data_IF_475016110641
#
_entry.id   IF_475016110641
#
_cell.length_a   1.000
_cell.length_b   1.000
_cell.length_c   1.000
_cell.angle_alpha   90.00
_cell.angle_beta   90.00
_cell.angle_gamma   90.00
#
_symmetry.space_group_name_H-M   'P 1'
#
loop_
_entity.id
_entity.type
_entity.pdbx_description
1 polymer ?
#
# COMPACT_ATOMS: atom_id res chain seq x y z
N UNK A 1 18.38 1.18 -13.76
CA UNK A 1 19.31 0.70 -14.55
C UNK A 1 19.12 -0.43 -15.57
N UNK A 2 18.56 -2.06 -15.00
CA UNK A 2 18.24 -2.82 -16.17
C UNK A 2 17.18 -2.72 -17.18
N UNK A 3 16.22 -1.60 -16.63
CA UNK A 3 15.02 -0.95 -17.49
C UNK A 3 15.04 -0.34 -18.46
N UNK A 4 16.46 0.98 -18.46
CA UNK A 4 16.88 1.88 -18.93
C UNK A 4 16.05 2.88 -18.21
N UNK A 5 15.26 3.24 -17.47
CA UNK A 5 14.50 4.27 -16.58
C UNK A 5 15.71 4.90 -15.46
N UNK A 6 16.11 6.38 -15.31
CA UNK A 6 16.53 6.56 -14.23
C UNK A 6 16.22 6.24 -12.90
N UNK A 7 16.63 5.80 -12.14
CA UNK A 7 15.81 5.55 -10.55
C UNK A 7 15.67 5.99 -9.81
N UNK A 8 15.90 7.88 -10.12
CA UNK A 8 14.84 8.51 -9.65
C UNK A 8 13.50 9.28 -9.73
N UNK A 9 13.21 8.26 -11.49
CA UNK A 9 12.01 8.52 -11.93
C UNK A 9 11.42 7.27 -11.63
N UNK A 10 12.00 6.14 -11.62
CA UNK A 10 11.44 4.78 -10.93
C UNK A 10 10.98 4.82 -9.91
N UNK A 11 11.59 5.42 -8.58
CA UNK A 11 11.08 5.91 -7.63
C UNK A 11 10.38 6.65 -7.05
N UNK A 12 9.87 7.90 -8.04
CA UNK A 12 8.61 8.43 -7.92
C UNK A 12 7.34 8.12 -8.39
N UNK A 13 7.41 6.76 -9.51
CA UNK A 13 6.44 6.34 -9.98
C UNK A 13 5.78 5.54 -9.08
N UNK A 14 6.41 4.95 -8.10
CA UNK A 14 6.37 3.49 -7.22
C UNK A 14 5.74 4.09 -5.78
N UNK A 15 5.99 5.36 -5.93
CA UNK A 15 5.24 6.28 -4.69
C UNK A 15 4.16 6.56 -4.64
N UNK A 16 4.26 6.75 -6.40
CA UNK A 16 2.98 7.73 -6.94
C UNK A 16 1.56 6.58 -6.77
N UNK A 17 1.85 5.28 -7.54
CA UNK A 17 1.08 3.82 -7.18
C UNK A 17 1.44 3.80 -5.93
N UNK A 18 1.88 3.66 -4.92
CA UNK A 18 1.67 3.70 -3.72
C UNK A 18 0.24 4.31 -2.66
N UNK A 19 -0.04 5.77 -3.28
CA UNK A 19 -0.52 6.22 -2.77
C UNK A 19 -1.72 6.50 -3.13
N UNK A 20 -2.07 6.43 -4.55
CA UNK A 20 -3.15 6.10 -5.34
C UNK A 20 -3.85 4.30 -4.54
N UNK A 21 -2.96 3.69 -4.12
CA UNK A 21 -3.17 1.86 -4.10
C UNK A 21 -3.81 2.33 -2.47
N UNK A 22 -2.82 3.07 -1.79
CA UNK A 22 -3.28 3.16 -0.28
C UNK A 22 -4.59 4.02 -0.06
N UNK A 23 -5.31 4.78 -1.33
CA UNK A 23 -6.48 5.87 -0.96
C UNK A 23 -7.64 5.07 -1.11
N UNK A 24 -7.27 4.26 -2.68
CA UNK A 24 -8.40 3.31 -2.90
C UNK A 24 -8.42 2.29 -1.59
N UNK A 25 -7.71 1.98 -1.29
CA UNK A 25 -7.79 0.59 0.10
C UNK A 25 -8.77 1.22 1.28
N UNK A 26 -7.88 2.71 1.74
CA UNK A 26 -8.64 3.33 2.78
C UNK A 26 -10.08 3.83 2.37
N UNK A 27 -10.80 4.37 1.17
CA UNK A 27 -11.91 4.14 0.77
C UNK A 27 -12.61 3.02 0.94
N UNK A 28 -12.07 1.85 0.41
CA UNK A 28 -12.46 0.95 -0.07
C UNK A 28 -13.47 0.05 1.79
N UNK A 29 -12.31 -0.11 2.58
CA UNK A 29 -12.54 -0.24 3.92
C UNK A 29 -13.43 0.47 4.67
N UNK A 30 -12.94 1.72 4.45
CA UNK A 30 -14.54 2.81 4.87
C UNK A 30 -15.69 2.53 4.46
N UNK A 31 -15.45 1.96 3.27
CA UNK A 31 -17.56 1.90 2.75
C UNK A 31 -17.55 0.13 3.42
N UNK A 32 -17.00 -0.35 3.18
CA UNK A 32 -17.17 -1.73 3.94
C UNK A 32 -17.35 -2.17 5.63
N UNK A 33 -16.68 -0.89 6.19
CA UNK A 33 -16.87 -0.43 7.84
C UNK A 33 -18.47 -0.02 7.38
N UNK A 34 -18.66 0.91 6.77
CA UNK A 34 -20.07 1.78 7.04
C UNK A 34 -21.18 0.84 6.50
N UNK A 35 -21.46 -0.38 5.73
CA UNK A 35 -21.78 -1.35 5.47
C UNK A 35 -22.32 -2.77 6.45
N UNK A 36 -21.10 -3.11 6.98
CA UNK A 36 -21.31 -3.48 8.33
C UNK A 36 -21.03 -3.68 9.21
N UNK A 37 -20.91 -1.92 9.73
CA UNK A 37 -20.74 -1.58 10.99
C UNK A 37 -21.81 -2.06 12.19
N UNK A 38 -23.34 -2.01 11.44
CA UNK A 38 -24.53 -2.24 12.92
C UNK A 38 -24.29 -4.22 12.75
N UNK A 39 -23.88 -5.09 11.99
CA UNK A 39 -23.26 -6.12 12.39
C UNK A 39 -22.45 -6.53 13.39
N UNK A 40 -21.18 -6.04 13.16
CA UNK A 40 -20.12 -6.10 14.13
C UNK A 40 -19.94 -5.39 15.23
N UNK A 41 -20.63 -4.28 15.33
CA UNK A 41 -20.28 -3.38 16.22
C UNK A 41 -21.37 -4.13 17.42
N UNK A 42 -22.33 -4.86 17.23
CA UNK A 42 -23.91 -5.19 18.10
C UNK A 42 -23.09 -7.24 17.88
N UNK A 43 -22.53 -7.73 17.66
CA UNK A 43 -22.27 -8.88 17.85
C UNK A 43 -20.72 -9.18 18.52
N UNK A 44 -19.92 -8.34 18.12
CA UNK A 44 -18.57 -8.08 18.29
C UNK A 44 -18.03 -6.92 18.61
N UNK A 45 -18.37 -6.47 19.70
CA UNK A 45 -18.14 -5.06 20.06
C UNK A 45 -16.21 -4.60 20.04
N UNK A 46 -15.87 -5.50 20.73
CA UNK A 46 -14.57 -5.55 21.05
C UNK A 46 -13.73 -5.59 19.76
N UNK A 47 -13.74 -6.44 19.26
CA UNK A 47 -12.96 -6.76 17.82
C UNK A 47 -13.13 -5.45 16.80
N UNK A 48 -14.58 -5.19 16.67
CA UNK A 48 -14.52 -3.97 16.16
C UNK A 48 -14.12 -2.68 16.50
N UNK A 49 -13.63 -2.26 17.78
CA UNK A 49 -13.06 -1.09 18.26
C UNK A 49 -11.54 -1.12 18.02
N UNK A 50 -10.95 -2.54 17.35
CA UNK A 50 -9.51 -2.10 17.33
C UNK A 50 -9.58 -2.36 15.90
N UNK A 51 -10.12 -2.75 14.91
CA UNK A 51 -10.82 -2.02 13.74
C UNK A 51 -11.21 -0.92 13.48
N UNK A 52 -11.62 -0.26 14.17
CA UNK A 52 -11.84 1.69 14.18
C UNK A 52 -10.43 2.13 14.65
N UNK A 53 -9.78 2.09 15.44
CA UNK A 53 -8.78 1.81 15.84
C UNK A 53 -6.95 2.15 14.88
N UNK A 54 -7.27 0.98 13.95
CA UNK A 54 -6.38 0.32 12.90
C UNK A 54 -6.70 1.59 11.76
N UNK A 55 -7.98 1.79 11.34
CA UNK A 55 -8.60 2.74 10.64
C UNK A 55 -8.16 4.53 10.30
N UNK A 56 -8.53 4.59 12.20
CA UNK A 56 -8.33 5.88 12.47
C UNK A 56 -6.35 5.99 12.33
N UNK A 57 -5.70 5.30 12.47
CA UNK A 57 -4.30 4.87 11.70
C UNK A 57 -3.65 5.14 10.49
N UNK A 58 -4.52 4.07 9.71
CA UNK A 58 -4.18 4.10 8.44
C UNK A 58 -4.70 5.33 7.50
N UNK A 59 -5.91 5.98 8.27
CA UNK A 59 -6.12 6.88 7.28
C UNK A 59 -5.70 8.32 7.90
N UNK A 60 -4.86 8.39 8.95
CA UNK A 60 -4.05 8.90 9.64
C UNK A 60 -2.76 9.12 8.52
N UNK A 61 -2.02 7.93 8.35
CA UNK A 61 -1.12 7.94 7.19
C UNK A 61 -1.07 8.49 5.98
N UNK A 62 -2.49 8.12 5.23
CA UNK A 62 -2.93 8.56 4.03
C UNK A 62 -2.78 10.46 3.66
N UNK A 63 -3.65 10.88 5.13
CA UNK A 63 -3.55 12.07 5.39
C UNK A 63 -2.50 12.62 5.43
N UNK A 64 -1.88 12.51 6.31
CA UNK A 64 0.32 12.87 6.28
C UNK A 64 0.60 12.84 5.54
N UNK A 65 0.67 11.93 4.67
CA UNK A 65 1.35 11.69 3.03
C UNK A 65 0.47 12.77 2.23
N UNK A 66 -0.68 13.09 2.13
CA UNK A 66 -1.26 13.96 1.42
C UNK A 66 -0.92 15.33 1.58
N UNK A 67 -0.90 15.76 2.96
CA UNK A 67 -0.28 16.88 3.77
C UNK A 67 1.40 17.33 3.58
N UNK A 68 2.14 16.45 3.60
CA UNK A 68 3.58 16.33 2.88
C UNK A 68 3.11 16.95 1.80
N UNK A 69 2.52 16.16 1.03
CA UNK A 69 2.40 15.99 -0.88
C UNK A 69 2.35 17.87 -1.14
N UNK A 70 1.05 18.29 -0.43
CA UNK A 70 0.42 19.78 -0.43
C UNK A 70 0.77 20.65 -0.09
N UNK A 71 1.46 20.81 0.88
CA UNK A 71 2.38 21.84 1.26
C UNK A 71 3.94 21.81 1.73
N UNK A 72 4.56 22.15 0.40
CA UNK A 72 6.23 22.34 0.82
C UNK A 72 6.60 23.05 2.12
N UNK A 73 5.99 24.05 2.53
CA UNK A 73 5.73 24.59 4.30
C UNK A 73 6.12 23.45 5.06
N UNK A 74 4.94 22.57 5.33
CA UNK A 74 5.57 21.54 6.19
C UNK A 74 6.11 20.71 6.18
N UNK A 75 6.35 19.94 4.85
CA UNK A 75 7.59 19.61 4.36
C UNK A 75 9.22 20.08 5.07
N UNK A 76 9.25 20.62 4.55
CA UNK A 76 10.37 22.01 5.14
C UNK A 76 10.56 21.97 6.72
N UNK A 77 9.75 21.97 7.26
CA UNK A 77 9.47 21.70 8.55
C UNK A 77 9.65 20.62 9.60
N UNK A 78 9.40 19.59 9.22
CA UNK A 78 9.89 18.31 9.32
C UNK A 78 10.81 18.10 8.83
N UNK A 79 11.71 18.34 8.02
CA UNK A 79 12.73 18.07 7.13
C UNK A 79 13.76 18.80 8.32
N UNK A 80 13.77 20.27 8.16
CA UNK A 80 14.68 20.58 9.16
C UNK A 80 14.71 20.27 10.64
N UNK A 81 13.19 20.16 11.46
CA UNK A 81 13.22 19.55 12.73
C UNK A 81 13.76 17.80 12.54
N UNK A 82 13.15 17.10 11.96
CA UNK A 82 14.04 15.93 12.10
C UNK A 82 15.49 15.74 11.70
N UNK A 83 15.76 16.52 11.03
CA UNK A 83 17.83 16.53 10.63
C UNK A 83 17.99 17.22 11.88
N UNK A 84 17.58 18.08 12.45
CA UNK A 84 17.99 18.73 13.95
C UNK A 84 18.12 17.79 14.67
N UNK A 85 17.42 16.78 15.17
CA UNK A 85 16.87 15.45 15.75
C UNK A 85 17.43 14.35 15.42
N UNK A 86 17.93 14.12 14.36
CA UNK A 86 18.78 13.56 14.00
C UNK A 86 20.65 13.75 14.07
N UNK A 87 20.78 14.60 13.70
CA UNK A 87 22.29 15.61 14.28
C UNK A 87 22.64 14.94 15.60
N UNK A 88 21.35 15.73 16.63
CA UNK A 88 21.68 15.56 18.13
C UNK A 88 22.17 14.37 18.52
N UNK A 89 21.11 13.14 17.78
CA UNK A 89 21.40 11.91 17.85
C UNK A 89 22.83 11.07 17.40
N UNK A 90 23.76 12.22 16.65
CA UNK A 90 24.69 11.73 15.92
C UNK A 90 24.32 10.20 15.03
N UNK A 91 23.08 10.33 14.53
CA UNK A 91 23.11 9.37 13.58
C UNK A 91 23.42 9.41 11.77
N UNK A 92 23.17 11.13 11.71
CA UNK A 92 23.66 11.62 10.49
C UNK A 92 24.50 12.19 10.27
N UNK A 93 25.50 11.56 9.64
CA UNK A 93 26.79 11.70 9.61
C UNK A 93 26.91 13.39 8.55
N UNK A 94 26.30 13.48 7.40
CA UNK A 94 26.41 14.63 6.34
C UNK A 94 24.86 14.85 5.94
N UNK A 95 24.52 16.18 7.16
CA UNK A 95 23.11 16.57 6.82
C UNK A 95 22.67 17.70 5.69
N UNK A 96 23.63 18.12 4.71
CA UNK A 96 23.47 18.82 4.20
C UNK A 96 22.69 18.06 2.79
N UNK A 97 24.08 17.11 2.40
CA UNK A 97 23.32 16.12 1.74
C UNK A 97 22.61 15.20 1.54
N UNK A 98 21.89 15.12 2.23
CA UNK A 98 20.52 14.24 3.04
C UNK A 98 19.37 15.13 2.62
N UNK A 99 19.63 16.32 2.91
CA UNK A 99 18.40 17.02 3.02
C UNK A 99 18.03 17.69 0.98
N UNK A 100 19.60 17.80 0.39
CA UNK A 100 19.48 18.30 -0.45
C UNK A 100 18.65 17.00 -1.53
N UNK A 101 19.34 15.57 -1.05
CA UNK A 101 18.37 14.10 -1.54
C UNK A 101 17.05 14.53 -1.65
N UNK A 102 16.55 14.39 -0.51
CA UNK A 102 15.34 14.12 0.18
C UNK A 102 14.33 15.27 -0.53
N UNK A 103 14.94 16.63 -0.64
CA UNK A 103 14.67 17.84 -0.87
C UNK A 103 14.34 17.39 -2.85
N UNK A 104 14.72 17.09 -3.85
CA UNK A 104 15.18 16.48 -4.92
C UNK A 104 13.80 15.60 -5.32
N UNK A 105 13.98 14.40 -4.62
CA UNK A 105 13.10 13.44 -4.36
C UNK A 105 11.46 13.96 -4.37
N UNK A 106 11.24 14.91 -3.50
CA UNK A 106 10.19 15.63 -3.45
C UNK A 106 9.45 16.41 -3.94
N UNK A 107 10.60 17.11 -4.69
CA UNK A 107 10.59 18.07 -5.92
C UNK A 107 9.87 17.31 -6.89
N UNK A 108 10.61 16.13 -7.11
CA UNK A 108 9.96 15.34 -8.06
C UNK A 108 8.62 14.79 -7.64
N UNK A 109 8.62 14.42 -6.84
CA UNK A 109 7.30 13.48 -6.50
C UNK A 109 6.18 14.56 -6.32
N UNK A 110 6.26 16.19 -6.03
CA UNK A 110 5.42 17.53 -6.22
C UNK A 110 4.74 17.80 -7.42
N UNK A 111 6.26 17.58 -8.58
CA UNK A 111 5.66 17.44 -9.68
C UNK A 111 5.02 16.18 -10.64
N UNK A 112 5.42 15.34 -9.87
CA UNK A 112 4.23 13.58 -10.14
C UNK A 112 2.79 13.73 -9.98
N UNK A 113 3.01 14.62 -8.58
CA UNK A 113 1.32 14.27 -8.30
C UNK A 113 0.51 15.73 -8.99
N UNK A 114 1.18 16.76 -9.86
CA UNK A 114 0.55 18.05 -10.68
C UNK A 114 0.17 16.94 -11.93
N UNK A 115 1.27 16.09 -12.15
CA UNK A 115 0.86 15.27 -13.63
C UNK A 115 -0.36 14.68 -13.54
N UNK A 116 -0.55 13.99 -12.10
CA UNK A 116 -1.66 13.28 -11.50
C UNK A 116 -2.99 14.04 -11.64
N UNK A 117 -2.85 14.99 -11.31
CA UNK A 117 -4.27 16.10 -11.34
C UNK A 117 -4.49 16.15 -12.85
N UNK A 118 -3.68 16.55 -14.00
CA UNK A 118 -4.05 16.41 -14.79
C UNK A 118 -4.26 15.42 -16.18
N UNK A 119 -4.04 13.90 -15.40
CA UNK A 119 -4.53 12.62 -15.69
C UNK A 119 -5.51 12.08 -15.44
N UNK A 120 -6.68 13.02 -15.01
CA UNK A 120 -7.99 11.83 -14.17
C UNK A 120 -8.01 10.73 -14.61
N UNK A 121 -8.30 10.46 -15.56
CA UNK A 121 -8.95 9.00 -16.58
C UNK A 121 -7.91 8.13 -15.99
N UNK A 122 -5.94 8.43 -16.19
CA UNK A 122 -5.12 7.54 -15.82
C UNK A 122 -5.34 6.80 -14.20
N UNK A 123 -5.56 7.70 -13.62
CA UNK A 123 -5.71 7.67 -12.24
C UNK A 123 -6.97 6.86 -12.09
N UNK A 124 -8.29 7.23 -12.60
CA UNK A 124 -9.33 6.21 -12.28
C UNK A 124 -9.08 5.32 -13.26
N UNK A 125 -8.53 4.29 -13.82
CA UNK A 125 -7.78 3.75 -14.37
C UNK A 125 -7.57 2.20 -13.23
N UNK A 126 -6.60 3.24 -12.71
CA UNK A 126 -5.42 2.29 -11.71
C UNK A 126 -6.45 2.55 -10.79
N UNK A 127 -6.92 3.48 -9.84
CA UNK A 127 -8.30 3.12 -8.90
C UNK A 127 -9.33 1.74 -9.44
N UNK A 128 -9.75 1.86 -10.26
CA UNK A 128 -10.40 0.69 -10.86
C UNK A 128 -9.39 -0.42 -10.47
N UNK A 129 -8.57 -0.73 -11.26
CA UNK A 129 -7.40 -1.68 -10.70
C UNK A 129 -7.22 -2.26 -9.60
N UNK A 130 -6.53 -1.07 -8.62
CA UNK A 130 -6.57 -1.61 -7.46
C UNK A 130 -7.97 -2.00 -6.97
N UNK A 131 -9.06 -1.52 -7.13
CA UNK A 131 -10.25 -1.86 -6.28
C UNK A 131 -10.70 -3.47 -6.50
N UNK A 132 -10.51 -3.61 -8.05
CA UNK A 132 -10.72 -5.23 -8.16
C UNK A 132 -9.06 -5.85 -7.97
N UNK A 133 -8.17 -6.03 -7.85
CA UNK A 133 -6.94 -6.20 -6.75
C UNK A 133 -7.33 -6.82 -5.56
N UNK A 134 -7.82 -5.48 -5.01
CA UNK A 134 -8.80 -5.59 -3.44
C UNK A 134 -9.52 -6.80 -3.10
N UNK A 135 -10.63 -6.24 -4.05
CA UNK A 135 -11.35 -7.24 -3.97
C UNK A 135 -10.96 -9.32 -4.36
N UNK A 136 -10.45 -9.14 -5.18
CA UNK A 136 -9.63 -10.65 -5.40
C UNK A 136 -8.94 -11.38 -4.42
N UNK A 137 -8.16 -9.86 -3.86
CA UNK A 137 -6.89 -10.33 -2.48
C UNK A 137 -7.71 -10.62 -1.34
N UNK A 138 -8.39 -9.90 -0.63
CA UNK A 138 -9.16 -10.16 0.12
C UNK A 138 -10.46 -11.13 0.32
N UNK A 139 -10.42 -11.61 -1.56
CA UNK A 139 -11.54 -13.08 -1.19
C UNK A 139 -10.38 -14.44 -1.22
N UNK A 140 -9.08 -14.19 -0.92
CA UNK A 140 -8.16 -15.08 -1.34
C UNK A 140 -8.60 -16.15 -0.36
N UNK A 141 -9.15 -15.78 1.14
CA UNK A 141 -9.59 -16.57 2.22
C UNK A 141 -11.32 -17.47 2.17
N UNK A 142 -11.89 -16.62 1.08
CA UNK A 142 -12.99 -17.68 0.78
C UNK A 142 -12.91 -18.74 0.10
N UNK A 143 -12.30 -18.84 -1.05
CA UNK A 143 -11.65 -19.73 -1.81
C UNK A 143 -10.82 -20.96 -0.99
N UNK A 144 -9.78 -20.05 -0.43
CA UNK A 144 -9.26 -21.30 0.51
C UNK A 144 -10.34 -22.18 1.30
N UNK A 145 -11.42 -21.75 1.84
CA UNK A 145 -12.18 -22.31 2.51
C UNK A 145 -12.65 -23.32 1.81
N UNK A 146 -13.63 -22.69 0.67
CA UNK A 146 -13.79 -23.81 -0.61
C UNK A 146 -12.72 -24.88 -0.58
N UNK A 147 -11.63 -24.65 -0.90
CA UNK A 147 -10.78 -25.92 -1.58
C UNK A 147 -10.73 -26.57 -0.51
N UNK A 148 -10.75 -26.06 0.93
CA UNK A 148 -10.48 -26.91 1.87
C UNK A 148 -12.08 -27.85 2.35
N UNK A 149 -12.81 -27.74 1.70
CA UNK A 149 -14.01 -28.16 1.66
C UNK A 149 -14.92 -27.74 3.06
N UNK A 150 -14.02 -26.61 3.45
CA UNK A 150 -15.32 -25.96 4.97
C UNK A 150 -16.68 -25.50 4.22
N UNK A 151 -17.68 -25.65 4.71
CA UNK A 151 -18.93 -25.19 4.73
C UNK A 151 -19.24 -23.69 4.92
N UNK A 152 -19.13 -22.99 3.29
CA UNK A 152 -19.44 -21.95 3.31
C UNK A 152 -20.12 -21.23 2.51
N UNK A 153 -21.53 -20.59 2.54
CA UNK A 153 -22.23 -19.92 1.28
C UNK A 153 -21.55 -18.84 0.98
N UNK A 154 -22.04 -18.60 -0.28
CA UNK A 154 -21.89 -17.23 -1.26
C UNK A 154 -22.03 -16.06 -0.17
N UNK A 155 -23.58 -16.04 0.03
CA UNK A 155 -23.64 -14.93 1.40
C UNK A 155 -22.37 -14.33 1.84
N UNK A 156 -21.89 -15.54 2.55
CA UNK A 156 -20.68 -15.32 3.92
C UNK A 156 -19.37 -14.28 2.69
N UNK A 157 -18.75 -14.35 1.20
CA UNK A 157 -18.42 -13.91 0.77
C UNK A 157 -18.50 -12.38 1.16
N UNK A 158 -19.38 -11.69 1.15
CA UNK A 158 -18.75 -10.10 1.89
C UNK A 158 -18.50 -10.03 2.95
N UNK A 159 -19.15 -11.30 4.14
CA UNK A 159 -18.32 -11.56 5.19
C UNK A 159 -16.63 -11.48 5.32
N UNK A 160 -16.29 -12.03 4.33
CA UNK A 160 -14.79 -12.93 4.20
C UNK A 160 -13.82 -11.56 3.69
N UNK A 161 -14.18 -11.38 2.57
CA UNK A 161 -13.78 -9.51 2.14
C UNK A 161 -13.39 -8.42 3.19
N UNK A 162 -14.51 -8.56 4.41
CA UNK A 162 -14.91 -7.34 5.14
C UNK A 162 -13.77 -7.66 6.34
N UNK A 163 -13.25 -9.14 6.45
CA UNK A 163 -12.95 -9.71 7.97
C UNK A 163 -11.22 -9.70 7.31
N UNK A 164 -10.98 -9.82 5.49
CA UNK A 164 -9.87 -9.88 5.33
C UNK A 164 -9.43 -8.35 5.33
N UNK A 165 -10.22 -7.46 5.11
CA UNK A 165 -9.53 -5.63 5.15
C UNK A 165 -9.31 -5.65 6.10
N UNK A 166 -10.00 -5.94 7.22
CA UNK A 166 -9.70 -5.48 8.90
C UNK A 166 -8.42 -5.70 9.25
N UNK A 167 -8.15 -7.54 8.87
CA UNK A 167 -6.73 -7.57 8.96
C UNK A 167 -5.94 -7.25 8.39
N UNK A 168 -5.83 -6.64 7.29
CA UNK A 168 -5.22 -5.66 6.66
C UNK A 168 -4.90 -4.23 7.54
N UNK A 169 -5.70 -3.71 8.01
CA UNK A 169 -5.94 -2.56 8.50
C UNK A 169 -4.71 -3.31 10.29
N UNK A 170 -4.86 -3.67 10.92
CA UNK A 170 -4.21 -4.22 12.16
C UNK A 170 -2.91 -4.49 11.85
N UNK A 171 -2.86 -5.09 10.73
CA UNK A 171 -1.01 -5.59 10.49
C UNK A 171 -0.56 -4.02 10.07
N UNK A 172 -1.33 -2.60 9.59
CA UNK A 172 -0.67 -1.68 9.34
C UNK A 172 -0.07 -1.28 10.51
N UNK A 173 -0.85 -1.05 12.11
CA UNK A 173 -0.62 -0.95 12.97
C UNK A 173 0.78 -1.86 13.39
N UNK A 174 0.83 -3.06 13.27
CA UNK A 174 1.74 -3.71 13.95
C UNK A 174 2.93 -3.82 12.81
N UNK A 175 3.74 -2.91 12.34
CA UNK A 175 4.97 -2.88 11.69
C UNK A 175 5.92 -3.79 12.59
N UNK A 176 5.68 -5.06 12.22
CA UNK A 176 6.49 -5.88 12.76
C UNK A 176 7.21 -6.27 11.96
N UNK A 177 8.74 -5.94 12.13
CA UNK A 177 9.79 -6.96 11.27
C UNK A 177 8.96 -8.28 10.68
N UNK A 178 8.91 -8.96 10.04
CA UNK A 178 8.70 -10.21 9.83
C UNK A 178 7.54 -10.54 10.24
N UNK A 179 6.63 -10.31 10.19
CA UNK A 179 4.87 -10.36 10.65
C UNK A 179 4.10 -11.61 10.81
N UNK A 180 4.99 -12.60 10.83
CA UNK A 180 4.09 -13.80 10.69
C UNK A 180 3.12 -13.30 11.73
N UNK A 181 3.46 -13.66 13.47
CA UNK A 181 2.63 -13.76 14.62
C UNK A 181 1.70 -12.67 15.05
N UNK A 182 1.77 -11.19 14.83
CA UNK A 182 0.48 -10.32 14.28
C UNK A 182 -0.53 -10.78 13.96
N UNK A 183 -0.44 -11.24 12.29
CA UNK A 183 -0.72 -11.20 11.32
C UNK A 183 -1.95 -12.16 11.44
N UNK A 184 -0.98 -13.50 11.80
CA UNK A 184 -1.60 -14.79 12.22
C UNK A 184 -2.77 -14.22 13.53
N UNK A 185 -2.52 -13.96 14.42
CA UNK A 185 -3.03 -13.82 15.65
C UNK A 185 -4.15 -12.36 15.37
N UNK A 186 -4.50 -11.99 14.69
CA UNK A 186 -5.42 -11.23 14.40
C UNK A 186 -5.84 -11.73 13.05
N UNK A 187 -5.80 -12.71 12.23
CA UNK A 187 -6.72 -13.68 11.22
C UNK A 187 -7.46 -14.27 11.70
N UNK A 188 -6.97 -15.68 13.22
CA UNK A 188 -7.71 -16.30 13.63
C UNK A 188 -8.65 -15.62 14.44
N UNK A 189 -8.68 -14.36 15.04
CA UNK A 189 -9.08 -13.85 15.85
C UNK A 189 -10.55 -13.55 15.06
N UNK A 190 -10.26 -13.00 14.06
CA UNK A 190 -11.22 -12.21 13.39
C UNK A 190 -11.89 -13.01 12.38
N UNK A 191 -11.45 -13.97 11.63
CA UNK A 191 -11.99 -15.31 11.21
C UNK A 191 -12.61 -16.18 12.22
N UNK A 192 -12.41 -16.29 13.15
CA UNK A 192 -13.20 -16.92 14.35
C UNK A 192 -14.72 -16.45 14.16
N UNK A 193 -14.84 -15.72 14.28
CA UNK A 193 -16.22 -15.30 13.71
C UNK A 193 -17.09 -15.65 12.94
N UNK A 194 -17.00 -16.33 11.97
CA UNK A 194 -17.28 -17.06 10.99
C UNK A 194 -17.00 -18.37 11.17
N UNK A 195 -16.32 -19.34 11.80
CA UNK A 195 -15.63 -20.33 11.39
C UNK A 195 -14.83 -20.16 12.14
N UNK A 196 -15.34 -22.09 12.82
CA UNK A 196 -14.38 -22.64 13.88
C UNK A 196 -12.87 -22.28 14.05
N UNK A 197 -12.21 -21.99 14.79
CA UNK A 197 -10.90 -21.58 15.18
C UNK A 197 -9.93 -22.73 14.29
N UNK A 198 -10.06 -24.15 14.41
CA UNK A 198 -9.76 -24.88 13.51
C UNK A 198 -9.59 -24.42 12.19
N UNK A 199 -10.41 -24.33 11.57
CA UNK A 199 -10.72 -24.18 10.23
C UNK A 199 -10.42 -23.03 9.48
N UNK A 200 -10.44 -22.05 11.04
CA UNK A 200 -9.71 -20.24 10.35
C UNK A 200 -8.12 -20.45 10.38
N UNK A 201 -8.21 -21.73 11.13
CA UNK A 201 -6.50 -21.53 11.01
C UNK A 201 -5.98 -22.65 10.06
N UNK A 202 -6.91 -23.43 9.51
CA UNK A 202 -6.20 -23.75 7.91
C UNK A 202 -6.59 -23.18 7.15
N UNK A 203 -7.84 -22.49 7.03
CA UNK A 203 -8.10 -21.19 6.21
C UNK A 203 -6.91 -20.40 6.10
N UNK A 204 -6.06 -20.04 7.20
CA UNK A 204 -4.68 -18.68 7.12
C UNK A 204 -3.41 -19.44 6.78
N UNK A 205 -3.38 -21.05 7.00
CA UNK A 205 -2.11 -21.36 6.67
C UNK A 205 -2.23 -21.75 4.99
N UNK A 206 -3.42 -22.13 4.50
CA UNK A 206 -3.21 -21.99 3.10
C UNK A 206 -3.25 -20.55 2.10
N UNK A 207 -4.12 -19.80 3.08
CA UNK A 207 -4.00 -18.39 2.78
C UNK A 207 -2.66 -17.59 2.66
N UNK A 208 -1.76 -18.19 3.67
CA UNK A 208 -0.46 -17.62 4.02
C UNK A 208 0.71 -18.31 2.45
N UNK A 209 -0.19 -19.73 2.55
CA UNK A 209 0.86 -20.36 1.21
C UNK A 209 0.87 -19.63 -0.10
N UNK A 210 -0.75 -18.90 -0.37
CA UNK A 210 -0.90 -17.96 -1.48
C UNK A 210 -0.64 -16.84 -1.69
N UNK A 211 -0.63 -15.99 -0.74
CA UNK A 211 -0.43 -14.41 -0.44
C UNK A 211 1.03 -14.15 0.32
N UNK A 212 1.45 -14.97 0.85
CA UNK A 212 2.41 -14.56 1.34
C UNK A 212 4.27 -15.39 0.16
N UNK A 213 4.01 -16.88 0.32
CA UNK A 213 5.09 -17.38 0.05
C UNK A 213 4.95 -17.55 -1.22
N UNK A 214 3.89 -17.61 -2.55
CA UNK A 214 3.87 -17.77 -3.69
C UNK A 214 4.65 -16.12 -4.45
N UNK A 215 4.51 -15.41 -3.69
CA UNK A 215 5.17 -13.85 -4.12
C UNK A 215 6.62 -14.68 -3.82
N UNK A 216 6.91 -14.50 -2.72
CA UNK A 216 8.59 -14.62 -2.66
C UNK A 216 9.29 -16.03 -3.39
N UNK A 217 8.34 -16.62 -3.79
CA UNK A 217 8.71 -17.63 -4.52
C UNK A 217 9.17 -16.73 -6.20
N UNK A 218 8.24 -16.25 -6.31
CA UNK A 218 8.25 -15.75 -7.76
C UNK A 218 9.15 -14.29 -7.79
N UNK A 219 8.76 -13.88 -6.93
CA UNK A 219 9.87 -12.46 -6.82
C UNK A 219 11.23 -12.86 -6.77
N UNK A 220 11.68 -13.98 -6.05
CA UNK A 220 12.68 -14.72 -5.83
C UNK A 220 13.01 -15.10 -7.11
N UNK A 221 12.79 -15.55 -7.81
CA UNK A 221 12.74 -16.35 -9.24
C UNK A 221 12.48 -15.25 -10.22
N UNK A 222 11.89 -14.39 -10.26
CA UNK A 222 11.99 -13.02 -10.88
C UNK A 222 13.50 -11.83 -10.76
N UNK A 223 13.99 -11.97 -9.61
CA UNK A 223 15.30 -11.42 -9.15
C UNK A 223 16.36 -11.82 -9.53
N UNK A 224 16.48 -12.94 -9.65
CA UNK A 224 17.75 -14.84 -10.01
C UNK A 224 18.04 -14.39 -11.67
N UNK A 225 16.19 -14.33 -12.48
CA UNK A 225 16.24 -14.33 -14.04
C UNK A 225 16.85 -13.00 -13.95
N UNK A 226 16.72 -11.49 -13.62
CA UNK A 226 16.82 -10.00 -13.40
C UNK A 226 18.48 -9.90 -13.47
N UNK A 227 19.13 -10.47 -12.60
CA UNK A 227 20.40 -10.78 -11.95
C UNK A 227 21.62 -11.03 -13.31
N UNK A 228 20.91 -12.54 -13.78
CA UNK A 228 21.32 -13.32 -15.16
C UNK A 228 21.72 -12.32 -16.25
N UNK A 229 20.53 -11.14 -16.00
CA UNK A 229 20.23 -10.55 -17.58
C UNK A 229 21.91 -9.10 -18.06
N UNK A 230 22.10 -8.80 -18.56
CA UNK A 230 23.57 -7.91 -18.56
C UNK A 230 22.67 -6.53 -18.40
N UNK A 231 23.16 -5.34 -17.78
CA UNK A 231 22.49 -4.02 -17.67
C UNK A 231 22.71 -3.21 -18.96
N UNK A 232 21.49 -2.90 -19.62
CA UNK A 232 20.85 -2.20 -20.33
C UNK A 232 21.70 -0.75 -20.34
N UNK A 233 22.72 -0.16 -21.00
CA UNK A 233 23.40 1.07 -20.73
C UNK A 233 22.08 2.39 -20.98
N UNK A 234 22.50 3.22 -19.92
CA UNK A 234 21.38 4.37 -20.01
C UNK A 234 21.33 4.88 -21.14
N UNK A 235 20.67 5.14 -22.14
CA UNK A 235 20.68 6.33 -23.07
C UNK A 235 20.26 7.76 -22.25
N UNK A 236 21.44 8.90 -22.61
CA UNK A 236 21.08 9.83 -21.80
C UNK A 236 20.32 11.03 -22.56
N UNK A 237 19.66 10.52 -23.37
CA UNK A 237 18.24 11.42 -23.84
C UNK A 237 17.25 10.63 -24.70
N UNK A 238 16.43 11.08 -25.18
CA UNK A 238 15.11 10.57 -25.61
C UNK A 238 13.92 9.68 -24.41
N UNK A 239 14.04 10.00 -23.36
CA UNK A 239 12.99 9.38 -22.92
C UNK A 239 12.55 9.95 -21.83
N UNK A 240 12.13 10.82 -22.06
CA UNK A 240 11.00 11.72 -21.02
C UNK A 240 10.12 11.32 -22.24
N UNK A 241 8.80 10.53 -21.23
CA UNK A 241 7.26 10.37 -21.60
C UNK A 241 6.77 11.78 -21.71
N UNK A 242 6.17 11.34 -22.58
CA UNK A 242 5.60 13.34 -23.54
C UNK A 242 4.81 13.63 -22.51
N UNK A 243 4.43 13.40 -21.54
CA UNK A 243 3.68 13.37 -20.53
C UNK A 243 4.99 14.94 -19.74
N UNK A 244 6.17 14.36 -19.74
CA UNK A 244 7.00 15.39 -18.91
C UNK A 244 7.77 16.67 -19.59
N UNK A 245 7.24 16.18 -21.24
CA UNK A 245 7.71 17.31 -22.12
C UNK A 245 7.92 18.68 -21.29
N UNK A 246 8.75 19.53 -21.72
CA UNK A 246 8.57 21.12 -21.10
C UNK A 246 7.31 21.74 -22.17
N UNK A 247 7.06 21.33 -23.46
CA UNK A 247 6.01 21.60 -24.03
C UNK A 247 4.10 21.17 -24.06
N UNK A 248 4.43 19.77 -23.61
CA UNK A 248 3.15 18.89 -22.81
C UNK A 248 2.72 20.39 -21.78
N UNK A 249 3.53 20.55 -20.75
CA UNK A 249 3.27 21.49 -19.34
C UNK A 249 3.01 22.54 -19.83
N UNK A 250 3.04 22.88 -21.06
CA UNK A 250 2.37 24.46 -21.61
C UNK A 250 1.39 24.55 -22.11
N UNK A 251 1.04 23.56 -23.24
CA UNK A 251 -0.68 23.21 -23.70
C UNK A 251 -1.34 23.53 -22.64
N UNK A 252 -1.31 22.64 -21.36
CA UNK A 252 -2.01 22.38 -20.19
C UNK A 252 -2.16 22.98 -19.78
N UNK A 253 -1.30 24.62 -19.27
CA UNK A 253 -1.32 25.86 -18.95
C UNK A 253 -1.97 26.91 -19.52
N UNK A 254 -2.62 26.59 -20.62
CA UNK A 254 -3.56 27.79 -21.36
C UNK A 254 -4.98 27.35 -21.59
#
# INVERSE_FOLDING_TARGET
>A
RKQGIPVTHSIGILWLDFIVYQSVMTLFVLFLILMRFSYYYTNYSQFFLIVIFGFMISSGIIFFLWLLASSPRFYTWITTTGISIGAKIHLVKDKEKTLENLERQLQMFSKEIVVLKTHRKMIAMLAVEDLLRLILYYSVPYWCALVLHIPIGPEKLLDVIALSSFVAMVNAFLPMPGSSGGTEATFILMFSTIFDRADAASIMILWRLVTFYQVLIIGGAVFLYAKSQKDIPIVPEEITPRTYSTEAMKEESK
#
